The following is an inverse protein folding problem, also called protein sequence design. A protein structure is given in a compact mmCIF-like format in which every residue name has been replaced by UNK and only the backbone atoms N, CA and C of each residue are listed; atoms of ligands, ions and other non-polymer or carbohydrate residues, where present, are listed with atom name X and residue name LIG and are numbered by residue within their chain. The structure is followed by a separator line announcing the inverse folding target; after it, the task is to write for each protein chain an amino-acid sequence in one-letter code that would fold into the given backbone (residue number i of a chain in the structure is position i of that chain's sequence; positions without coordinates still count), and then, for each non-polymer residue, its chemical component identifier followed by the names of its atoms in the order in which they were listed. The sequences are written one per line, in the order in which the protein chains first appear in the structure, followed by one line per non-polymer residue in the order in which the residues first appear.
data_IF_838887433734
#
_entry.id   IF_838887433734
#
_cell.length_a   1.000
_cell.length_b   1.000
_cell.length_c   1.000
_cell.angle_alpha   90.00
_cell.angle_beta   90.00
_cell.angle_gamma   90.00
#
_symmetry.space_group_name_H-M   'P 1'
#
loop_
_entity.id
_entity.type
_entity.pdbx_description
1 polymer ?
2 polymer ?
#
# COMPACT_ATOMS: atom_id res chain seq x y z
N UNK A 1 -10.20 8.08 -9.62
CA UNK A 1 -9.41 7.00 -8.98
C UNK A 1 -9.08 7.34 -7.53
N UNK A 2 -8.34 6.46 -6.88
CA UNK A 2 -7.95 6.66 -5.49
C UNK A 2 -6.67 5.90 -5.16
N UNK A 3 -5.57 6.64 -5.00
CA UNK A 3 -4.29 6.03 -4.68
C UNK A 3 -4.22 5.66 -3.19
N UNK A 4 -3.30 4.77 -2.85
CA UNK A 4 -3.15 4.33 -1.47
C UNK A 4 -1.68 4.09 -1.12
N UNK A 5 -1.17 4.86 -0.18
CA UNK A 5 0.21 4.73 0.26
C UNK A 5 0.41 3.41 1.01
N UNK A 6 1.66 3.02 1.20
CA UNK A 6 1.95 1.77 1.92
C UNK A 6 3.35 1.83 2.57
N UNK A 7 3.41 1.44 3.83
CA UNK A 7 4.67 1.44 4.57
C UNK A 7 4.94 0.05 5.14
N UNK A 8 6.11 -0.49 4.83
CA UNK A 8 6.50 -1.81 5.31
C UNK A 8 6.44 -1.89 6.83
N UNK A 9 6.99 -0.88 7.49
CA UNK A 9 6.99 -0.83 8.95
C UNK A 9 5.91 0.11 9.46
N UNK A 10 5.85 0.28 10.78
CA UNK A 10 4.86 1.14 11.40
C UNK A 10 5.53 2.27 12.19
N UNK A 11 6.62 2.79 11.64
CA UNK A 11 7.36 3.87 12.30
C UNK A 11 7.19 5.18 11.55
N UNK A 12 7.57 6.27 12.20
CA UNK A 12 7.47 7.57 11.58
C UNK A 12 8.66 7.87 10.67
N UNK A 13 9.63 6.95 10.65
CA UNK A 13 10.81 7.11 9.82
C UNK A 13 10.81 6.13 8.66
N UNK A 14 10.13 5.00 8.84
CA UNK A 14 10.04 3.96 7.81
C UNK A 14 9.83 4.56 6.42
N UNK A 15 10.08 3.76 5.39
CA UNK A 15 9.91 4.21 4.02
C UNK A 15 8.44 4.46 3.70
N UNK A 16 8.18 5.57 3.02
CA UNK A 16 6.82 5.95 2.65
C UNK A 16 6.60 5.79 1.15
N UNK A 17 5.83 4.78 0.77
CA UNK A 17 5.54 4.52 -0.63
C UNK A 17 4.04 4.32 -0.84
N UNK A 18 3.67 3.76 -1.99
CA UNK A 18 2.28 3.50 -2.28
C UNK A 18 1.58 4.66 -2.98
N UNK A 19 2.28 5.49 -3.77
CA UNK A 19 1.65 6.60 -4.48
C UNK A 19 0.99 6.14 -5.79
N UNK A 20 0.62 4.87 -5.83
CA UNK A 20 -0.01 4.29 -7.02
C UNK A 20 -1.52 4.22 -6.86
N UNK A 21 -2.22 3.97 -7.96
CA UNK A 21 -3.67 3.89 -7.94
C UNK A 21 -4.13 2.63 -7.20
N UNK A 22 -5.30 2.72 -6.58
CA UNK A 22 -5.85 1.58 -5.85
C UNK A 22 -5.74 0.31 -6.68
N UNK A 23 -5.80 0.48 -8.00
CA UNK A 23 -5.69 -0.63 -8.93
C UNK A 23 -4.33 -1.29 -8.81
N UNK A 24 -3.28 -0.48 -8.86
CA UNK A 24 -1.91 -0.97 -8.76
C UNK A 24 -1.66 -1.57 -7.38
N UNK A 25 -2.23 -0.95 -6.37
CA UNK A 25 -2.08 -1.40 -4.99
C UNK A 25 -2.76 -2.75 -4.81
N UNK A 26 -3.97 -2.88 -5.33
CA UNK A 26 -4.72 -4.13 -5.23
C UNK A 26 -3.92 -5.28 -5.83
N UNK A 27 -3.23 -5.01 -6.93
CA UNK A 27 -2.43 -6.02 -7.60
C UNK A 27 -1.34 -6.55 -6.66
N UNK A 28 -0.49 -5.64 -6.19
CA UNK A 28 0.59 -6.00 -5.29
C UNK A 28 0.05 -6.60 -3.99
N UNK A 29 -0.96 -5.95 -3.43
CA UNK A 29 -1.58 -6.41 -2.19
C UNK A 29 -2.27 -7.77 -2.37
N UNK A 30 -2.85 -7.97 -3.55
CA UNK A 30 -3.54 -9.21 -3.85
C UNK A 30 -2.59 -10.26 -4.43
N UNK A 31 -1.61 -9.81 -5.21
CA UNK A 31 -0.64 -10.70 -5.83
C UNK A 31 0.06 -11.55 -4.77
N UNK A 32 0.21 -11.00 -3.57
CA UNK A 32 0.86 -11.72 -2.50
C UNK A 32 2.18 -11.09 -2.09
N UNK A 33 2.52 -9.96 -2.71
CA UNK A 33 3.77 -9.26 -2.39
C UNK A 33 3.86 -8.95 -0.90
N UNK A 34 2.71 -8.67 -0.29
CA UNK A 34 2.65 -8.36 1.14
C UNK A 34 2.02 -9.50 1.91
N UNK A 35 2.78 -10.56 2.21
CA UNK A 35 2.28 -11.73 2.94
C UNK A 35 1.93 -11.39 4.40
N UNK A 36 2.43 -10.25 4.88
CA UNK A 36 2.16 -9.83 6.25
C UNK A 36 1.35 -8.54 6.28
N UNK A 37 1.17 -7.91 5.12
CA UNK A 37 0.42 -6.68 5.05
C UNK A 37 1.31 -5.47 5.21
N UNK A 38 0.84 -4.31 4.75
CA UNK A 38 1.61 -3.08 4.86
C UNK A 38 0.75 -1.93 5.38
N UNK A 39 1.42 -0.90 5.88
CA UNK A 39 0.73 0.27 6.41
C UNK A 39 0.08 1.06 5.28
N UNK A 40 -1.14 0.65 4.91
CA UNK A 40 -1.87 1.30 3.83
C UNK A 40 -2.60 2.53 4.34
N UNK A 41 -2.66 3.56 3.50
CA UNK A 41 -3.33 4.81 3.84
C UNK A 41 -3.43 5.70 2.62
N UNK A 42 -4.59 6.33 2.44
CA UNK A 42 -4.82 7.22 1.31
C UNK A 42 -3.82 8.36 1.33
N UNK A 43 -3.21 8.63 0.17
CA UNK A 43 -2.22 9.69 0.04
C UNK A 43 -2.75 11.01 0.60
N UNK A 44 -3.92 11.43 0.12
CA UNK A 44 -4.52 12.68 0.58
C UNK A 44 -5.62 12.41 1.60
N UNK A 45 -5.55 13.04 2.79
CA UNK A 45 -4.47 13.96 3.16
C UNK A 45 -3.19 13.24 3.55
N UNK A 46 -2.05 13.95 3.54
CA UNK A 46 -0.76 13.37 3.89
C UNK A 46 -0.55 13.27 5.40
N UNK A 47 -0.41 12.05 5.91
CA UNK A 47 -0.20 11.85 7.33
C UNK A 47 -1.51 11.65 8.08
N UNK A 48 -1.84 10.40 8.36
CA UNK A 48 -3.07 10.09 9.07
C UNK A 48 -3.02 8.77 9.80
N UNK A 49 -4.13 8.38 10.40
CA UNK A 49 -4.22 7.12 11.12
C UNK A 49 -4.09 5.94 10.17
N UNK A 50 -2.87 5.69 9.71
CA UNK A 50 -2.59 4.59 8.78
C UNK A 50 -3.36 3.33 9.16
N UNK A 51 -3.45 2.39 8.21
CA UNK A 51 -4.14 1.12 8.44
C UNK A 51 -3.53 0.02 7.60
N UNK A 52 -3.37 -1.16 8.20
CA UNK A 52 -2.79 -2.30 7.50
C UNK A 52 -3.59 -2.63 6.24
N UNK A 53 -2.89 -2.91 5.15
CA UNK A 53 -3.54 -3.24 3.89
C UNK A 53 -4.51 -4.40 4.06
N UNK A 54 -4.20 -5.29 5.00
CA UNK A 54 -5.05 -6.44 5.26
C UNK A 54 -6.31 -6.03 6.02
N UNK A 55 -6.37 -4.77 6.46
CA UNK A 55 -7.52 -4.26 7.19
C UNK A 55 -8.35 -3.30 6.34
N UNK A 56 -7.94 -3.12 5.08
CA UNK A 56 -8.64 -2.22 4.18
C UNK A 56 -9.39 -3.00 3.10
N UNK A 57 -10.46 -2.42 2.59
CA UNK A 57 -11.26 -3.07 1.55
C UNK A 57 -11.25 -2.23 0.27
N UNK A 58 -10.26 -2.45 -0.58
CA UNK A 58 -10.14 -1.72 -1.84
C UNK A 58 -11.36 -1.98 -2.73
N UNK A 59 -12.03 -3.10 -2.50
CA UNK A 59 -13.21 -3.46 -3.28
C UNK A 59 -14.34 -2.44 -3.09
N UNK A 60 -14.28 -1.70 -1.98
CA UNK A 60 -15.30 -0.70 -1.69
C UNK A 60 -14.83 0.69 -2.11
N UNK A 61 -13.99 0.74 -3.14
CA UNK A 61 -13.48 2.00 -3.64
C UNK A 61 -13.36 1.98 -5.16
N UNK A 62 -12.80 0.89 -5.69
CA UNK A 62 -12.63 0.74 -7.14
C UNK A 62 -13.97 0.48 -7.82
N UNK B 1 -1.30 -6.46 -17.69
CA UNK B 1 -1.49 -7.57 -16.71
C UNK B 1 -0.37 -7.59 -15.68
N UNK B 2 0.85 -7.87 -16.14
CA UNK B 2 2.01 -7.92 -15.26
C UNK B 2 2.26 -6.56 -14.62
N UNK B 3 3.26 -6.50 -13.75
CA UNK B 3 3.60 -5.25 -13.06
C UNK B 3 5.04 -5.30 -12.52
N UNK B 4 5.65 -4.13 -12.34
CA UNK B 4 7.01 -4.01 -11.82
C UNK B 4 7.07 -4.21 -10.31
N UNK B 5 8.29 -4.38 -9.77
CA UNK B 5 8.50 -4.58 -8.33
C UNK B 5 8.16 -3.33 -7.52
N UNK B 6 7.39 -3.47 -6.43
CA UNK B 6 7.01 -2.34 -5.58
C UNK B 6 8.23 -1.72 -4.89
N UNK B 7 8.14 -0.43 -4.50
CA UNK B 7 9.24 0.25 -3.83
C UNK B 7 9.60 -0.40 -2.50
N UNK B 8 10.57 0.19 -1.81
CA UNK B 8 11.00 -0.34 -0.54
C UNK B 8 11.85 -1.59 -0.67
N UNK B 9 11.19 -2.73 -0.89
CA UNK B 9 11.89 -4.01 -1.05
C UNK B 9 13.03 -4.17 -0.05
N UNK B 10 13.91 -5.12 -0.33
CA UNK B 10 15.06 -5.37 0.54
C UNK B 10 15.85 -6.57 0.05
N UNK B 11 17.02 -6.32 -0.52
CA UNK B 11 17.88 -7.37 -1.04
C UNK B 11 19.33 -7.14 -0.65
#
# INVERSE_FOLDING_TARGET
DVMWEYKWENTGDAELYGPFTSAQMQTWVSEGYFPDGVYCRKLDPPGGQFYNSKRIDFDLYT
SHRPPPPGHRV
#
